data_IF_280630199856
#
_entry.id   IF_280630199856
#
_cell.length_a   1.000
_cell.length_b   1.000
_cell.length_c   1.000
_cell.angle_alpha   90.00
_cell.angle_beta   90.00
_cell.angle_gamma   90.00
#
_symmetry.space_group_name_H-M   'P 1'
#
loop_
_entity.id
_entity.type
_entity.pdbx_description
1 polymer ?
#
# COMPACT_ATOMS: atom_id res chain seq x y z
N UNK A 1 -6.15 24.51 -15.12
CA UNK A 1 -5.93 24.18 -13.98
C UNK A 1 -5.68 23.05 -13.54
N UNK A 2 -3.95 22.69 -13.27
CA UNK A 2 -2.74 21.23 -12.42
C UNK A 2 -4.04 20.83 -11.47
N UNK A 3 -4.26 19.64 -11.57
CA UNK A 3 -4.66 18.31 -11.27
C UNK A 3 -3.51 17.97 -9.94
N UNK A 4 -3.43 18.60 -8.89
CA UNK A 4 -2.70 18.21 -8.05
C UNK A 4 -3.01 17.13 -6.67
N UNK A 5 -2.12 16.30 -6.71
CA UNK A 5 -2.10 14.91 -5.30
C UNK A 5 -0.60 15.55 -5.05
N UNK A 6 -0.68 15.42 -3.12
CA UNK A 6 0.43 14.91 -2.17
C UNK A 6 0.06 13.48 -1.87
N UNK A 7 1.38 12.99 -1.78
CA UNK A 7 1.49 11.60 -1.18
C UNK A 7 2.48 11.86 0.30
N UNK A 8 1.74 11.47 1.19
CA UNK A 8 2.81 11.39 2.36
C UNK A 8 3.19 9.94 2.83
N UNK A 9 4.39 9.39 3.13
CA UNK A 9 5.18 8.68 3.02
C UNK A 9 5.74 7.81 1.97
N UNK A 10 6.00 8.46 0.63
CA UNK A 10 6.37 8.13 -0.68
C UNK A 10 7.63 7.94 -0.73
N UNK A 11 8.66 7.53 0.34
CA UNK A 11 9.60 7.23 0.17
C UNK A 11 9.28 5.59 0.65
N UNK A 12 8.30 5.34 1.14
CA UNK A 12 7.73 3.65 1.85
C UNK A 12 7.75 2.95 0.36
N UNK A 13 7.65 2.05 0.97
CA UNK A 13 7.13 0.51 -0.08
C UNK A 13 5.68 1.10 -0.93
N UNK A 14 4.47 1.28 -0.53
CA UNK A 14 3.29 1.53 -0.97
C UNK A 14 3.46 2.95 -1.71
N UNK A 15 4.03 4.16 -0.79
CA UNK A 15 3.65 5.36 -0.95
C UNK A 15 4.20 5.94 -2.54
N UNK A 16 6.04 5.09 -2.72
CA UNK A 16 6.01 5.13 -3.95
C UNK A 16 5.71 5.02 -5.10
N UNK A 17 5.17 3.84 -5.25
CA UNK A 17 4.27 3.38 -6.12
C UNK A 17 2.94 4.33 -6.55
N UNK A 18 2.46 4.62 -5.10
CA UNK A 18 1.40 5.56 -5.10
C UNK A 18 1.84 6.49 -5.87
N UNK A 19 2.73 7.40 -5.52
CA UNK A 19 3.31 8.73 -6.30
C UNK A 19 3.24 8.35 -7.61
N UNK A 20 4.01 7.08 -8.04
CA UNK A 20 4.52 6.69 -9.52
C UNK A 20 3.27 6.53 -9.89
N UNK A 21 1.98 6.25 -9.71
CA UNK A 21 0.35 6.37 -10.15
C UNK A 21 -0.24 7.52 -10.53
N UNK A 22 0.23 8.22 -9.21
CA UNK A 22 -0.47 9.62 -9.57
C UNK A 22 -0.26 10.49 -10.65
N UNK A 23 1.60 9.88 -11.21
CA UNK A 23 2.66 10.88 -12.81
C UNK A 23 1.80 10.24 -13.69
N UNK A 24 1.51 9.28 -13.62
CA UNK A 24 0.94 8.32 -15.07
C UNK A 24 0.02 8.98 -15.56
N UNK A 25 -1.28 9.52 -15.06
CA UNK A 25 -1.98 10.72 -15.93
C UNK A 25 -2.15 12.24 -15.76
N UNK A 26 -0.56 12.28 -15.71
CA UNK A 26 -0.45 13.55 -15.50
C UNK A 26 -0.43 14.40 -14.11
N UNK A 27 -0.94 13.96 -13.02
CA UNK A 27 -0.92 14.97 -12.41
C UNK A 27 0.45 15.28 -11.56
N UNK A 28 -0.06 16.58 -10.99
CA UNK A 28 1.74 17.26 -10.39
C UNK A 28 1.26 16.40 -9.12
N UNK A 29 2.57 15.79 -8.84
CA UNK A 29 2.67 14.62 -7.50
C UNK A 29 3.98 15.19 -6.68
N UNK A 30 3.37 16.14 -5.43
CA UNK A 30 4.49 16.63 -4.05
C UNK A 30 4.62 15.17 -3.53
N UNK A 31 5.88 14.94 -2.66
CA UNK A 31 5.95 14.02 -1.79
C UNK A 31 6.37 14.56 -0.47
N UNK A 32 5.46 14.09 0.67
CA UNK A 32 6.16 15.33 1.61
C UNK A 32 7.48 14.49 2.37
N UNK A 33 8.57 13.80 2.14
CA UNK A 33 9.58 13.36 2.07
C UNK A 33 10.63 13.54 1.17
N UNK A 34 10.33 13.34 0.29
CA UNK A 34 12.24 12.79 -0.61
C UNK A 34 13.29 13.83 -0.27
N UNK A 35 12.28 15.14 -0.09
CA UNK A 35 13.62 16.40 0.28
C UNK A 35 13.70 17.18 1.47
N UNK A 36 13.19 16.81 2.37
CA UNK A 36 13.14 17.91 3.68
C UNK A 36 12.55 19.32 3.37
N UNK A 37 11.76 19.60 1.75
CA UNK A 37 11.00 20.77 1.46
C UNK A 37 9.96 20.36 0.82
N UNK A 38 8.82 20.93 1.82
CA UNK A 38 7.60 20.98 1.03
C UNK A 38 8.17 22.33 0.01
N UNK A 39 8.19 21.95 -1.46
CA UNK A 39 7.82 22.44 -2.52
C UNK A 39 6.14 23.23 -2.95
N UNK A 40 6.18 24.31 -1.70
CA UNK A 40 5.14 25.42 -1.68
C UNK A 40 3.74 24.95 -2.17
N UNK A 41 3.35 23.83 -1.26
CA UNK A 41 2.35 23.33 -1.53
C UNK A 41 1.41 24.45 -1.69
N UNK A 42 0.47 24.17 -3.18
CA UNK A 42 -0.12 25.05 -4.01
C UNK A 42 -1.59 25.24 -2.61
N UNK A 43 -1.98 26.23 -2.79
CA UNK A 43 -3.32 26.39 -2.04
C UNK A 43 -4.89 25.40 -2.35
N UNK A 44 -4.66 24.82 -3.00
CA UNK A 44 -5.27 23.76 -3.76
C UNK A 44 -4.81 22.15 -3.84
N UNK A 45 -5.06 21.66 -3.22
CA UNK A 45 -4.49 19.64 -3.55
C UNK A 45 -6.14 19.11 -4.29
N UNK A 46 -6.19 18.49 -4.70
CA UNK A 46 -7.29 17.62 -5.73
C UNK A 46 -7.11 16.74 -4.67
N UNK A 47 -5.88 15.91 -4.80
CA UNK A 47 -5.92 14.75 -3.77
C UNK A 47 -5.04 14.98 -2.44
N UNK A 48 -5.27 14.17 -0.87
CA UNK A 48 -4.03 14.30 -0.13
C UNK A 48 -4.13 12.65 -0.14
N UNK A 49 -3.33 11.70 -0.37
CA UNK A 49 -2.81 10.72 -0.20
C UNK A 49 -1.75 10.32 1.05
N UNK A 50 -2.01 9.08 2.22
CA UNK A 50 -1.50 9.20 3.17
C UNK A 50 -1.35 7.97 3.45
N UNK A 51 0.09 7.47 2.86
CA UNK A 51 0.81 5.58 2.91
C UNK A 51 1.98 5.78 4.13
N UNK A 52 1.75 6.33 5.44
CA UNK A 52 2.65 6.40 6.34
C UNK A 52 2.25 5.69 7.76
N UNK A 53 3.35 4.87 8.29
CA UNK A 53 2.88 4.13 8.85
C UNK A 53 4.31 4.25 10.00
N UNK A 54 4.33 3.71 11.53
CA UNK A 54 4.83 3.61 12.41
C UNK A 54 4.75 2.71 13.27
N UNK A 55 5.13 1.63 13.33
CA UNK A 55 4.94 0.60 14.12
C UNK A 55 5.12 0.87 15.73
N UNK A 56 6.50 0.90 16.35
CA UNK A 56 6.60 1.10 17.24
C UNK A 56 6.01 2.84 17.91
N UNK A 57 5.65 3.57 17.28
CA UNK A 57 4.66 4.80 17.95
C UNK A 57 3.41 4.80 17.12
N UNK A 58 2.53 4.27 17.12
CA UNK A 58 1.51 4.04 16.33
C UNK A 58 0.58 5.15 17.28
N UNK A 59 0.36 5.27 18.16
CA UNK A 59 -1.25 6.43 18.46
C UNK A 59 -0.40 8.05 18.25
N UNK A 60 0.29 8.15 18.43
CA UNK A 60 1.23 9.43 18.50
C UNK A 60 1.44 9.66 16.76
N UNK A 61 1.60 9.04 15.98
CA UNK A 61 2.27 8.87 14.89
C UNK A 61 0.51 8.86 14.13
N UNK A 62 -0.39 8.17 14.67
CA UNK A 62 -1.70 8.31 14.13
C UNK A 62 -2.36 9.80 14.57
N UNK A 63 -2.02 10.21 15.43
CA UNK A 63 -2.90 11.37 15.78
C UNK A 63 -2.35 12.91 15.23
N UNK A 64 -0.75 12.66 14.27
CA UNK A 64 -0.23 13.84 13.93
C UNK A 64 -0.54 13.41 12.27
N UNK A 65 -0.79 11.76 11.65
CA UNK A 65 -1.28 12.17 10.47
C UNK A 65 -2.61 12.85 10.52
N UNK A 66 -4.07 12.42 11.53
CA UNK A 66 -4.23 13.16 11.14
C UNK A 66 -4.90 14.46 11.19
N UNK A 67 -3.93 15.02 12.18
CA UNK A 67 -4.08 16.39 12.32
C UNK A 67 -3.67 17.00 10.92
N UNK A 68 -2.10 15.94 10.37
CA UNK A 68 -1.92 16.89 9.02
C UNK A 68 -2.85 17.22 8.15
N UNK A 69 -3.72 16.06 8.08
CA UNK A 69 -4.91 15.69 7.12
C UNK A 69 -6.12 16.51 7.02
N UNK A 70 -6.19 16.67 8.46
CA UNK A 70 -7.30 18.31 8.43
C UNK A 70 -6.58 19.17 8.08
N UNK A 71 -5.92 19.65 8.44
CA UNK A 71 -4.99 21.32 8.47
C UNK A 71 -4.79 21.76 6.79
N UNK A 72 -4.52 20.45 5.90
CA UNK A 72 -4.32 20.43 4.43
C UNK A 72 -5.89 20.23 3.95
N UNK A 73 -6.61 19.59 4.82
CA UNK A 73 -7.93 19.78 3.57
C UNK A 73 -8.60 21.24 4.24
N UNK A 74 -8.49 21.56 5.21
CA UNK A 74 -9.13 22.99 5.45
C UNK A 74 -8.06 23.90 4.48
N UNK A 75 -6.84 23.99 4.27
CA UNK A 75 -6.25 24.97 3.36
C UNK A 75 -6.86 25.01 2.19
N UNK A 76 -6.84 23.65 1.68
CA UNK A 76 -7.08 23.45 -0.01
C UNK A 76 -8.73 23.62 -0.03
N UNK A 77 -9.52 23.44 0.92
CA UNK A 77 -10.63 24.10 0.79
C UNK A 77 -11.26 25.33 0.48
N UNK A 78 -10.38 26.35 1.69
CA UNK A 78 -10.77 27.70 1.30
C UNK A 78 -9.87 28.40 0.40
N UNK A 79 -8.80 27.64 -0.42
CA UNK A 79 -8.29 27.45 -1.81
C UNK A 79 -9.66 27.36 -2.65
N UNK A 80 -10.54 26.86 -2.63
CA UNK A 80 -11.69 26.28 -3.09
C UNK A 80 -11.77 25.18 -3.92
N UNK A 81 -11.19 23.90 -3.36
CA UNK A 81 -11.05 22.65 -3.51
C UNK A 81 -11.16 21.78 -2.31
N UNK A 82 -12.02 20.82 -2.78
CA UNK A 82 -11.89 19.62 -1.33
C UNK A 82 -11.12 18.49 -1.92
N UNK A 83 -10.24 17.90 -1.58
CA UNK A 83 -9.38 17.33 -1.35
C UNK A 83 -10.15 16.03 -1.37
N UNK A 84 -9.79 14.64 -2.00
CA UNK A 84 -10.02 13.48 -1.83
C UNK A 84 -8.77 12.85 -0.94
N UNK A 85 -9.32 12.29 0.47
CA UNK A 85 -8.15 11.76 1.77
C UNK A 85 -8.69 10.46 1.01
N UNK A 86 -7.44 9.80 0.98
CA UNK A 86 -7.00 8.61 0.98
C UNK A 86 -6.15 7.90 1.51
N UNK A 87 -6.73 6.49 2.14
CA UNK A 87 -5.04 6.20 3.29
C UNK A 87 -5.02 4.23 3.48
N UNK A 88 -4.00 3.81 3.74
CA UNK A 88 -3.77 2.20 3.70
C UNK A 88 -2.67 1.95 4.19
N UNK A 89 -2.52 1.00 5.01
CA UNK A 89 -1.95 0.08 5.70
C UNK A 89 -0.89 -0.85 5.09
N UNK A 90 0.14 -1.20 5.54
CA UNK A 90 0.73 -2.99 5.36
C UNK A 90 1.36 -2.65 4.20
N UNK A 91 3.08 -2.78 4.02
CA UNK A 91 4.04 -3.19 3.51
C UNK A 91 3.94 -4.88 3.01
N UNK A 92 4.19 -5.71 2.00
CA UNK A 92 4.75 -7.08 1.71
C UNK A 92 4.07 -8.21 2.39
N UNK A 93 3.12 -9.00 2.26
CA UNK A 93 2.65 -9.68 3.62
C UNK A 93 3.57 -11.38 2.53
N UNK A 94 3.66 -10.84 1.31
CA UNK A 94 4.36 -12.40 0.95
C UNK A 94 6.23 -12.55 1.50
N UNK A 95 6.89 -11.41 1.68
CA UNK A 95 8.34 -11.34 2.59
C UNK A 95 8.38 -12.49 2.64
N UNK A 96 7.65 -12.89 3.97
CA UNK A 96 8.18 -14.08 4.56
C UNK A 96 8.78 -15.81 3.53
N UNK A 97 7.52 -15.69 2.86
CA UNK A 97 7.57 -16.86 1.68
C UNK A 97 8.95 -16.98 1.17
N UNK A 98 9.42 -15.66 0.61
CA UNK A 98 10.77 -15.73 -0.05
C UNK A 98 12.04 -15.83 0.76
N UNK A 99 12.09 -14.97 1.96
CA UNK A 99 12.76 -14.78 3.33
C UNK A 99 13.05 -16.94 3.58
N UNK A 100 12.14 -17.27 3.69
CA UNK A 100 12.00 -18.68 3.97
C UNK A 100 12.74 -19.80 2.46
N UNK A 101 12.34 -19.30 1.69
CA UNK A 101 12.74 -19.90 0.25
C UNK A 101 14.14 -20.17 -0.17
N UNK A 102 14.70 -18.51 0.48
CA UNK A 102 15.52 -17.88 0.54
C UNK A 102 16.43 -19.05 1.27
N UNK A 103 16.77 -19.09 2.51
CA UNK A 103 16.90 -19.54 3.76
C UNK A 103 17.22 -21.36 3.23
N UNK A 104 16.28 -21.76 2.49
CA UNK A 104 15.94 -23.37 2.69
C UNK A 104 16.89 -23.61 1.69
N UNK A 105 17.08 -23.07 0.48
CA UNK A 105 18.13 -23.25 -0.93
C UNK A 105 19.37 -23.32 0.06
N UNK A 106 19.75 -21.94 0.92
CA UNK A 106 21.21 -21.68 1.32
C UNK A 106 21.61 -22.94 2.19
N UNK A 107 20.50 -23.23 3.01
CA UNK A 107 20.68 -24.74 4.03
C UNK A 107 20.56 -26.02 3.14
N UNK A 108 20.18 -26.01 2.48
CA UNK A 108 19.95 -27.38 1.51
C UNK A 108 18.79 -28.10 2.31
N UNK A 109 17.74 -27.30 3.06
CA UNK A 109 16.78 -28.18 3.82
C UNK A 109 15.69 -27.52 2.90
N UNK A 110 14.16 -28.77 3.24
CA UNK A 110 13.10 -28.26 2.40
C UNK A 110 11.99 -27.57 3.77
N UNK A 111 11.61 -26.87 2.66
CA UNK A 111 10.69 -25.45 3.67
C UNK A 111 9.59 -26.64 4.43
N UNK A 112 9.50 -25.84 5.99
CA UNK A 112 8.48 -26.53 6.75
C UNK A 112 7.37 -25.29 7.36
N UNK A 113 6.10 -25.45 7.01
CA UNK A 113 5.01 -24.27 7.20
C UNK A 113 4.67 -24.83 8.66
N UNK A 114 3.95 -24.28 10.20
CA UNK A 114 3.42 -24.44 10.96
C UNK A 114 1.97 -24.14 10.76
N UNK A 115 1.54 -24.56 9.67
CA UNK A 115 -0.03 -23.87 9.69
C UNK A 115 -0.73 -24.47 8.05
N UNK A 116 -1.94 -25.03 8.92
CA UNK A 116 -2.96 -26.17 7.49
C UNK A 116 -2.29 -25.33 6.11
N UNK A 117 -2.21 -26.09 5.40
CA UNK A 117 -2.23 -25.63 3.70
C UNK A 117 -3.38 -25.10 2.65
N UNK A 118 -4.37 -25.56 3.30
CA UNK A 118 -5.61 -24.92 3.18
C UNK A 118 -6.00 -22.86 3.52
N UNK A 119 -5.41 -22.67 4.61
CA UNK A 119 -5.11 -21.08 5.14
C UNK A 119 -4.71 -20.18 4.13
N UNK A 120 -5.58 -19.43 4.46
CA UNK A 120 -6.19 -18.56 3.28
C UNK A 120 -5.00 -16.89 3.53
N UNK A 121 -4.44 -16.94 2.39
CA UNK A 121 -3.27 -15.99 2.32
C UNK A 121 -4.08 -14.90 1.08
N UNK A 122 -4.32 -13.66 1.67
CA UNK A 122 -5.18 -12.37 0.91
C UNK A 122 -3.98 -11.31 1.01
N UNK A 123 -3.51 -11.26 -0.30
CA UNK A 123 -2.87 -9.66 -0.67
C UNK A 123 -3.49 -9.55 -1.73
N UNK A 124 -2.85 -7.75 -2.32
CA UNK A 124 -3.45 -6.96 -3.54
C UNK A 124 -2.07 -6.58 -4.33
N UNK A 125 -1.52 -6.45 -5.47
CA UNK A 125 -0.56 -6.02 -5.93
C UNK A 125 -0.55 -4.30 -5.56
N UNK A 126 0.60 -4.54 -5.21
CA UNK A 126 0.65 -2.65 -4.78
C UNK A 126 0.78 -1.76 -6.39
N UNK A 127 0.92 -2.18 -7.36
CA UNK A 127 0.27 -1.45 -8.23
C UNK A 127 -1.27 -1.29 -8.50
N UNK A 128 -2.25 -2.50 -8.61
CA UNK A 128 -3.63 -2.85 -8.35
C UNK A 128 -4.03 -1.70 -7.65
N UNK A 129 -3.18 -1.36 -5.93
CA UNK A 129 -3.50 -0.57 -5.19
C UNK A 129 -3.22 0.30 -5.08
N UNK A 130 -2.37 1.07 -5.96
CA UNK A 130 -1.95 2.55 -6.67
C UNK A 130 -3.09 2.52 -7.10
N UNK A 131 -3.53 1.86 -8.18
CA UNK A 131 -4.65 2.71 -9.47
C UNK A 131 -5.48 2.32 -9.04
N UNK A 132 -5.61 1.82 -7.97
CA UNK A 132 -7.42 2.56 -7.43
C UNK A 132 -6.99 3.30 -5.84
N UNK A 133 -6.28 4.01 -6.14
CA UNK A 133 -6.37 5.38 -5.09
C UNK A 133 -6.40 6.52 -6.14
N UNK A 134 -5.65 6.31 -7.44
CA UNK A 134 -6.02 6.98 -8.80
C UNK A 134 -7.11 7.22 -8.97
N UNK A 135 -7.87 6.06 -9.40
CA UNK A 135 -9.11 5.96 -9.47
C UNK A 135 -10.02 6.29 -8.44
N UNK A 136 -9.82 6.32 -7.18
CA UNK A 136 -10.89 7.17 -6.15
C UNK A 136 -10.90 8.69 -6.35
N UNK A 137 -9.45 8.87 -6.68
CA UNK A 137 -8.97 10.34 -6.23
C UNK A 137 -9.61 11.40 -7.75
N UNK A 138 -9.18 10.51 -8.77
CA UNK A 138 -10.00 11.28 -10.13
C UNK A 138 -11.46 10.61 -10.49
N UNK A 139 -12.18 10.19 -9.63
CA UNK A 139 -13.68 9.72 -9.92
C UNK A 139 -14.76 10.70 -10.27
N UNK A 140 -15.00 10.74 -11.16
CA UNK A 140 -15.49 11.94 -12.29
C UNK A 140 -17.16 12.67 -11.26
N UNK A 141 -17.44 11.71 -10.27
CA UNK A 141 -18.47 12.12 -9.62
C UNK A 141 -17.75 11.87 -7.88
N UNK A 142 -17.05 13.15 -7.48
CA UNK A 142 -16.36 12.88 -6.46
C UNK A 142 -17.70 13.09 -5.21
N UNK A 143 -19.10 13.58 -5.17
CA UNK A 143 -20.04 13.16 -4.43
C UNK A 143 -20.34 11.88 -4.19
N UNK A 144 -20.27 10.68 -5.33
CA UNK A 144 -20.54 9.65 -5.19
C UNK A 144 -19.08 9.15 -4.09
N UNK A 145 -17.95 9.42 -3.63
CA UNK A 145 -16.99 8.74 -2.98
C UNK A 145 -16.74 9.35 -1.79
N UNK A 146 -17.92 10.43 -1.55
CA UNK A 146 -17.43 11.23 -0.64
C UNK A 146 -17.90 10.52 0.93
N UNK A 147 -17.41 10.34 1.71
CA UNK A 147 -17.43 9.69 3.63
C UNK A 147 -17.79 8.46 3.17
N UNK A 148 -17.46 7.68 1.88
CA UNK A 148 -17.09 6.36 1.47
C UNK A 148 -15.93 5.65 1.70
N UNK A 149 -16.26 4.41 2.40
CA UNK A 149 -15.27 3.59 2.83
C UNK A 149 -14.91 2.13 1.96
N UNK A 150 -13.44 2.48 1.54
CA UNK A 150 -13.62 1.19 0.45
C UNK A 150 -12.68 -0.05 0.78
N UNK A 151 -12.89 -1.06 0.75
CA UNK A 151 -11.97 -2.95 0.44
C UNK A 151 -11.45 -2.74 -0.69
N UNK A 152 -9.66 -2.58 -0.39
CA UNK A 152 -9.16 -2.85 -1.69
C UNK A 152 -8.33 -3.86 -1.83
N UNK A 153 -9.04 -5.17 -2.11
CA UNK A 153 -9.06 -6.09 -2.22
C UNK A 153 -8.30 -7.16 -3.76
N UNK A 154 -8.04 -8.23 -3.76
CA UNK A 154 -7.43 -9.20 -4.88
C UNK A 154 -8.81 -9.71 -5.07
N UNK A 155 -9.27 -10.34 -6.87
CA UNK A 155 -10.41 -10.70 -6.87
C UNK A 155 -9.98 -12.29 -6.43
N UNK A 156 -9.82 -12.83 -5.41
CA UNK A 156 -9.59 -13.94 -5.28
C UNK A 156 -8.79 -14.36 -3.67
N UNK A 157 -9.04 -15.01 -3.23
CA UNK A 157 -8.47 -15.68 -2.40
C UNK A 157 -7.18 -16.80 -2.44
N UNK A 158 -5.74 -16.54 -2.53
CA UNK A 158 -4.56 -17.20 -2.23
C UNK A 158 -4.98 -18.20 -1.03
N UNK A 159 -4.12 -19.53 -1.23
CA UNK A 159 -3.86 -20.45 -0.31
C UNK A 159 -2.19 -20.53 0.37
N UNK A 160 -1.85 -20.67 1.77
CA UNK A 160 -0.80 -21.06 1.93
C UNK A 160 -0.03 -21.88 0.83
N UNK A 161 -0.53 -23.23 0.39
CA UNK A 161 -0.36 -24.12 -0.39
C UNK A 161 0.35 -23.27 -2.28
N UNK A 162 -0.72 -22.83 -2.36
CA UNK A 162 -0.90 -21.72 -3.69
C UNK A 162 0.32 -21.45 -3.67
N UNK A 163 0.47 -20.13 -2.90
CA UNK A 163 1.17 -19.58 -2.65
C UNK A 163 3.06 -20.04 -2.88
N UNK A 164 2.85 -20.89 -1.65
CA UNK A 164 4.38 -21.58 -1.71
C UNK A 164 4.75 -22.21 -2.73
N UNK A 165 3.63 -23.10 -3.61
CA UNK A 165 3.85 -23.78 -4.85
C UNK A 165 4.69 -22.99 -5.42
N UNK A 166 4.76 -21.96 -6.01
CA UNK A 166 4.44 -20.94 -6.75
C UNK A 166 5.95 -20.27 -6.86
N UNK A 167 6.47 -19.87 -5.50
CA UNK A 167 7.53 -18.99 -4.94
C UNK A 167 8.79 -20.44 -4.79
N UNK A 168 8.04 -21.61 -4.22
CA UNK A 168 9.45 -22.74 -4.55
C UNK A 168 9.49 -23.39 -5.80
N UNK A 169 8.28 -23.47 -6.14
CA UNK A 169 9.05 -23.37 -8.01
C UNK A 169 10.30 -22.38 -8.46
N UNK A 170 9.88 -21.56 -7.66
CA UNK A 170 11.21 -20.29 -8.86
C UNK A 170 12.32 -20.62 -7.63
N UNK A 171 12.59 -21.21 -6.63
CA UNK A 171 13.96 -21.06 -6.15
C UNK A 171 14.47 -22.84 -5.93
N UNK A 172 14.08 -23.48 -7.34
CA UNK A 172 13.95 -24.80 -7.71
C UNK A 172 13.70 -26.19 -6.69
N UNK A 173 13.02 -25.34 -5.46
CA UNK A 173 12.73 -26.31 -4.21
C UNK A 173 11.31 -27.45 -4.51
N UNK A 174 10.91 -27.57 -5.95
CA UNK A 174 10.23 -27.97 -6.51
C UNK A 174 9.62 -29.79 -6.28
N UNK A 175 11.09 -30.15 -5.39
CA UNK A 175 11.46 -31.95 -4.79
C UNK A 175 9.75 -31.77 -3.46
N UNK A 176 9.81 -30.92 -2.88
CA UNK A 176 9.09 -30.52 -1.74
C UNK A 176 8.79 -29.61 -0.69
N UNK A 177 7.69 -29.75 0.11
CA UNK A 177 7.36 -28.03 1.16
C UNK A 177 6.64 -29.30 2.17
N UNK A 178 6.98 -29.17 2.81
CA UNK A 178 5.85 -30.11 4.24
C UNK A 178 5.08 -28.94 4.90
N UNK A 179 3.66 -29.54 5.43
CA UNK A 179 3.07 -28.60 6.41
C UNK A 179 2.64 -29.87 7.20
N UNK A 180 3.57 -28.90 8.51
CA UNK A 180 3.62 -29.38 9.87
C UNK A 180 2.19 -29.98 10.17
N UNK A 181 1.59 -30.74 11.01
CA UNK A 181 0.32 -31.07 11.61
C UNK A 181 0.66 -30.44 12.97
N UNK A 182 -0.45 -29.27 13.16
CA UNK A 182 -0.34 -29.36 14.25
C UNK A 182 -1.55 -29.78 15.25
N UNK A 183 -1.33 -30.39 16.49
CA UNK A 183 -1.76 -31.46 17.44
C UNK A 183 -3.30 -31.01 17.55
#
# INVERSE_FOLDING_TARGET
MHIQALVTGANGYIGNIVACAFRRPGWITDDFLARGHCRSASSTLNAIVSTTEKKNSYIPHFKNTIHLLRTLSIASSEGGVRPTNVFGRSASYYRGFFEIAAHCVRLKQLPSFPVPPNSNCHALHVDDCADAYVAIAGHPRQKNIEGQIFNMSSRRYETVKKISKAVFEEYGLAAGFNFGHQV
#
